data_IF_245930954502
#
_entry.id   IF_245930954502
#
_cell.length_a   1.000
_cell.length_b   1.000
_cell.length_c   1.000
_cell.angle_alpha   90.00
_cell.angle_beta   90.00
_cell.angle_gamma   90.00
#
_symmetry.space_group_name_H-M   'P 1'
#
loop_
_entity.id
_entity.type
_entity.pdbx_description
1 polymer ?
#
# COMPACT_ATOMS: atom_id res chain seq x y z
N UNK A 1 62.42 2.19 34.88
CA UNK A 1 61.80 1.46 34.94
C UNK A 1 60.42 1.90 34.18
N UNK A 2 60.45 1.02 33.51
CA UNK A 2 58.60 1.03 32.43
C UNK A 2 57.64 0.85 33.08
N UNK A 3 56.25 1.63 33.01
CA UNK A 3 55.06 0.98 32.70
C UNK A 3 54.62 1.52 31.49
N UNK A 4 54.18 0.54 30.41
CA UNK A 4 53.78 1.06 29.41
C UNK A 4 51.84 0.94 30.06
N UNK A 5 51.34 1.85 29.81
CA UNK A 5 50.00 1.79 29.47
C UNK A 5 48.97 1.89 28.52
N UNK A 6 48.71 0.73 28.16
CA UNK A 6 47.96 0.91 26.47
C UNK A 6 46.60 0.70 26.82
N UNK A 7 45.87 1.70 26.71
CA UNK A 7 44.92 2.27 26.23
C UNK A 7 44.05 1.58 25.06
N UNK A 8 43.17 0.20 25.48
CA UNK A 8 42.04 -0.18 24.24
C UNK A 8 41.27 1.03 23.82
N UNK A 9 41.04 1.42 22.63
CA UNK A 9 39.89 2.35 21.98
C UNK A 9 38.50 1.27 21.93
N UNK A 10 37.76 1.42 22.80
CA UNK A 10 36.28 1.12 22.84
C UNK A 10 35.98 0.54 22.17
N UNK A 11 35.59 -0.31 21.67
CA UNK A 11 34.16 -0.96 20.77
C UNK A 11 33.62 -0.28 20.81
N UNK A 12 33.41 0.44 19.35
CA UNK A 12 32.17 0.95 19.77
C UNK A 12 31.36 -0.14 18.60
N UNK A 13 30.08 -0.57 19.52
CA UNK A 13 29.18 -1.72 19.45
C UNK A 13 28.38 -1.34 18.26
N UNK A 14 28.78 -2.00 16.93
CA UNK A 14 28.18 -2.07 15.84
C UNK A 14 26.59 -2.52 15.98
N UNK A 15 25.84 -2.06 15.76
CA UNK A 15 24.52 -2.48 16.02
C UNK A 15 24.32 -3.29 14.73
N UNK A 16 24.50 -3.97 14.55
CA UNK A 16 24.21 -5.49 13.42
C UNK A 16 22.85 -5.46 13.55
N UNK A 17 22.10 -4.69 12.37
CA UNK A 17 21.06 -5.03 12.31
C UNK A 17 20.74 -6.36 11.23
N UNK A 18 20.68 -7.54 12.20
CA UNK A 18 20.84 -8.47 11.48
C UNK A 18 18.90 -9.21 10.90
N UNK A 19 18.92 -7.86 9.90
CA UNK A 19 17.46 -8.58 9.51
C UNK A 19 17.08 -9.95 9.05
N UNK A 20 16.68 -10.29 9.42
CA UNK A 20 16.30 -11.72 8.15
C UNK A 20 14.74 -12.28 8.43
N UNK A 21 14.46 -12.15 7.14
CA UNK A 21 13.17 -12.66 6.75
C UNK A 21 12.68 -13.81 7.84
N UNK A 22 11.38 -14.35 8.48
CA UNK A 22 10.98 -14.94 9.14
C UNK A 22 11.35 -16.50 8.37
N UNK A 23 11.51 -17.68 9.06
CA UNK A 23 11.55 -19.00 8.30
C UNK A 23 10.27 -19.29 7.68
N UNK A 24 9.24 -19.19 8.14
CA UNK A 24 7.60 -18.92 7.27
C UNK A 24 7.43 -18.22 6.04
N UNK A 25 8.15 -17.11 6.11
CA UNK A 25 7.89 -16.26 5.25
C UNK A 25 8.67 -16.73 3.87
N UNK A 26 7.79 -16.59 2.93
CA UNK A 26 8.06 -17.03 1.41
C UNK A 26 8.22 -16.05 0.58
N UNK A 27 8.32 -16.30 -0.93
CA UNK A 27 8.76 -15.24 -1.85
C UNK A 27 7.53 -14.67 -2.28
N UNK A 28 6.22 -15.13 -2.08
CA UNK A 28 4.98 -14.54 -2.17
C UNK A 28 4.62 -13.25 -1.34
N UNK A 29 5.02 -13.39 0.12
CA UNK A 29 5.29 -12.38 0.97
C UNK A 29 6.05 -11.12 0.41
N UNK A 30 6.93 -11.71 0.13
CA UNK A 30 8.19 -10.73 -0.23
C UNK A 30 7.32 -9.66 -1.71
N UNK A 31 7.19 -10.48 -2.47
CA UNK A 31 6.66 -10.54 -4.19
C UNK A 31 5.43 -9.16 -3.82
N UNK A 32 4.90 -9.60 -2.89
CA UNK A 32 3.40 -9.10 -2.35
C UNK A 32 3.38 -7.47 -1.93
N UNK A 33 4.77 -7.05 -0.66
CA UNK A 33 5.20 -6.33 -0.16
C UNK A 33 5.83 -5.32 -1.69
N UNK A 34 6.25 -5.66 -2.69
CA UNK A 34 6.64 -4.75 -3.65
C UNK A 34 5.63 -4.43 -4.27
N UNK A 35 4.83 -5.52 -4.90
CA UNK A 35 3.82 -4.93 -5.52
C UNK A 35 2.44 -4.05 -4.80
N UNK A 36 2.10 -4.07 -3.50
CA UNK A 36 0.91 -3.53 -3.02
C UNK A 36 1.76 -2.06 -2.43
N UNK A 37 2.84 -2.19 -1.98
CA UNK A 37 3.01 -0.77 -1.09
C UNK A 37 3.03 0.85 -2.91
N UNK A 38 3.44 0.32 -3.79
CA UNK A 38 3.17 1.30 -5.10
C UNK A 38 1.72 1.63 -5.61
N UNK A 39 0.87 0.38 -5.17
CA UNK A 39 -0.61 0.31 -5.59
C UNK A 39 -1.11 1.20 -4.36
N UNK A 40 -1.04 1.28 -3.18
CA UNK A 40 -1.74 1.55 -2.25
C UNK A 40 -0.99 3.08 -1.73
N UNK A 41 0.15 3.40 -2.44
CA UNK A 41 0.56 4.72 -2.48
C UNK A 41 -0.53 5.34 -4.09
N UNK A 42 -0.74 4.98 -4.51
CA UNK A 42 -1.85 5.42 -6.24
C UNK A 42 -3.25 5.59 -5.21
N UNK A 43 -3.41 4.28 -4.91
CA UNK A 43 -4.74 5.23 -3.85
C UNK A 43 -5.33 6.45 -2.93
N UNK A 44 -3.99 6.69 -2.27
CA UNK A 44 -3.77 7.93 -1.50
C UNK A 44 -3.48 9.12 -2.37
N UNK A 45 -2.57 8.89 -3.48
CA UNK A 45 -2.54 10.00 -4.55
C UNK A 45 -4.15 10.70 -4.28
N UNK A 46 -4.85 9.16 -5.44
CA UNK A 46 -6.05 9.93 -5.63
C UNK A 46 -7.20 10.64 -4.85
N UNK A 47 -6.92 9.69 -3.53
CA UNK A 47 -7.76 10.34 -2.26
C UNK A 47 -7.57 11.61 -1.76
N UNK A 48 -6.18 11.98 -1.73
CA UNK A 48 -5.79 13.49 -2.12
C UNK A 48 -6.32 14.40 -2.80
N UNK A 49 -6.20 14.34 -4.25
CA UNK A 49 -6.75 15.05 -5.25
C UNK A 49 -8.14 15.40 -4.82
N UNK A 50 -8.88 14.45 -4.62
CA UNK A 50 -10.44 14.71 -4.02
C UNK A 50 -10.89 14.92 -2.99
N UNK A 51 -9.64 15.11 -1.86
CA UNK A 51 -10.24 15.47 -0.88
C UNK A 51 -9.54 17.41 -0.94
N UNK A 52 -8.93 17.54 -1.98
CA UNK A 52 -8.49 18.83 -1.90
C UNK A 52 -9.64 19.99 -2.59
N UNK A 53 -10.44 19.50 -3.27
CA UNK A 53 -11.59 19.79 -4.30
C UNK A 53 -12.80 20.10 -3.11
N UNK A 54 -13.36 21.38 -2.87
CA UNK A 54 -14.64 21.26 -2.20
C UNK A 54 -15.71 21.03 -2.28
N UNK A 55 -16.10 21.14 -3.35
CA UNK A 55 -17.27 20.90 -4.16
C UNK A 55 -17.72 19.30 -4.48
N UNK A 56 -16.82 18.33 -3.86
CA UNK A 56 -17.02 17.01 -3.57
C UNK A 56 -17.85 16.85 -2.58
N UNK A 57 -18.82 15.81 -2.26
CA UNK A 57 -19.58 15.83 -1.89
C UNK A 57 -19.50 14.77 -0.72
N UNK A 58 -19.84 14.87 1.03
CA UNK A 58 -19.37 15.13 2.06
C UNK A 58 -19.23 12.96 2.17
N UNK A 59 -20.30 12.39 1.13
CA UNK A 59 -19.97 11.08 1.26
C UNK A 59 -19.10 10.28 0.64
N UNK A 60 -18.65 11.13 -0.36
CA UNK A 60 -17.44 10.77 -1.45
C UNK A 60 -15.91 10.93 -0.17
N UNK A 61 -16.10 12.05 0.36
CA UNK A 61 -15.03 12.76 0.92
C UNK A 61 -14.73 11.51 2.18
N UNK A 62 -16.02 11.69 3.00
CA UNK A 62 -15.43 10.60 4.14
C UNK A 62 -14.98 9.04 3.18
N UNK A 63 -15.45 8.36 2.64
CA UNK A 63 -14.89 6.95 1.28
C UNK A 63 -13.56 7.75 1.87
N UNK A 64 -13.05 8.45 0.80
CA UNK A 64 -11.84 8.91 0.31
C UNK A 64 -10.68 8.91 1.29
N UNK A 65 -11.04 9.73 2.62
CA UNK A 65 -10.69 9.52 3.97
C UNK A 65 -10.29 8.35 4.74
N UNK A 66 -11.45 7.34 4.81
CA UNK A 66 -11.10 6.61 5.08
C UNK A 66 -9.92 5.33 4.37
N UNK A 67 -10.30 5.51 2.90
CA UNK A 67 -9.54 4.99 1.92
C UNK A 67 -7.80 5.61 2.32
N UNK A 68 -7.74 7.05 2.49
CA UNK A 68 -6.45 7.64 2.85
C UNK A 68 -5.82 6.89 4.09
N UNK A 69 -6.87 7.44 5.03
CA UNK A 69 -5.80 6.66 6.74
C UNK A 69 -5.66 5.42 6.64
N UNK A 70 -6.75 4.17 6.19
CA UNK A 70 -6.06 2.79 6.46
C UNK A 70 -5.02 2.27 5.15
N UNK A 71 -4.81 2.86 3.90
CA UNK A 71 -4.23 2.08 2.96
C UNK A 71 -2.57 3.34 3.50
N UNK A 72 -2.78 4.58 4.17
CA UNK A 72 -1.23 4.91 4.77
C UNK A 72 -0.72 4.20 5.66
N UNK A 73 -1.62 3.60 7.31
CA UNK A 73 -0.93 2.68 7.84
C UNK A 73 -1.22 1.30 7.23
N UNK A 74 -1.10 0.73 6.27
CA UNK A 74 -0.91 -0.41 5.75
C UNK A 74 0.27 -0.01 4.94
N UNK A 75 0.55 0.61 4.22
CA UNK A 75 2.26 1.08 3.78
C UNK A 75 3.10 0.99 4.73
N UNK A 76 3.11 2.00 5.75
CA UNK A 76 3.40 2.07 6.67
C UNK A 76 4.13 0.72 7.59
N UNK A 77 3.00 -0.03 7.88
CA UNK A 77 3.39 -1.68 8.30
C UNK A 77 3.96 -2.47 7.21
N UNK A 78 3.50 -2.38 5.73
CA UNK A 78 4.53 -3.32 4.91
C UNK A 78 6.00 -2.85 4.24
N UNK A 79 6.20 -1.44 4.81
CA UNK A 79 7.82 -0.76 4.28
C UNK A 79 8.41 -1.43 5.76
N UNK A 80 7.69 -1.62 7.04
CA UNK A 80 8.47 -1.49 8.18
C UNK A 80 8.90 -3.34 8.19
N UNK A 81 7.94 -4.00 7.87
CA UNK A 81 8.11 -5.32 7.81
C UNK A 81 9.52 -5.56 6.39
N UNK A 82 9.61 -5.05 5.11
CA UNK A 82 10.40 -5.20 4.09
C UNK A 82 11.71 -4.95 5.28
N UNK A 83 11.96 -3.33 6.14
CA UNK A 83 12.85 -3.20 6.67
C UNK A 83 13.55 -4.14 7.83
N UNK A 84 12.70 -4.93 8.08
CA UNK A 84 12.69 -5.78 8.96
C UNK A 84 13.49 -7.54 8.35
N UNK A 85 13.27 -7.29 7.08
CA UNK A 85 13.22 -8.35 6.30
C UNK A 85 14.88 -8.18 5.91
N UNK A 86 15.28 -7.16 5.45
CA UNK A 86 16.26 -6.86 4.52
C UNK A 86 15.63 -6.76 3.18
N UNK A 87 14.36 -6.86 2.53
CA UNK A 87 13.61 -7.02 1.52
C UNK A 87 13.62 -5.35 0.45
N UNK A 88 14.26 -3.92 1.67
CA UNK A 88 13.73 -2.67 0.81
C UNK A 88 14.88 -2.47 -0.80
N UNK A 89 15.62 -3.30 -1.14
CA UNK A 89 16.62 -3.21 -2.34
C UNK A 89 15.25 -4.24 -3.51
N UNK A 90 15.08 -5.54 -3.18
CA UNK A 90 13.81 -6.13 -4.23
C UNK A 90 12.50 -4.94 -3.91
N UNK A 91 12.40 -4.43 -3.50
CA UNK A 91 11.23 -3.51 -3.25
C UNK A 91 11.29 -2.69 -4.14
N UNK A 92 12.62 -1.99 -4.14
CA UNK A 92 12.71 -0.51 -5.30
C UNK A 92 13.04 -1.46 -6.74
N UNK A 93 13.37 -2.63 -7.10
CA UNK A 93 13.85 -3.30 -8.26
C UNK A 93 12.45 -3.75 -8.90
N UNK A 94 11.41 -3.85 -8.12
CA UNK A 94 10.02 -4.35 -8.38
C UNK A 94 8.92 -3.01 -8.64
N UNK A 95 9.61 -1.76 -8.03
CA UNK A 95 8.61 -0.75 -7.71
C UNK A 95 7.90 0.04 -9.24
N UNK A 96 8.70 -0.66 -10.65
CA UNK A 96 7.84 -0.03 -11.36
C UNK A 96 7.13 -0.65 -12.36
N UNK A 97 6.76 -2.31 -11.87
CA UNK A 97 5.87 -3.42 -11.93
C UNK A 97 4.82 -3.19 -11.90
N UNK A 98 4.15 -2.83 -13.02
CA UNK A 98 2.49 -2.65 -12.51
C UNK A 98 1.77 -3.58 -12.14
N UNK A 99 1.73 -3.21 -10.78
CA UNK A 99 0.00 -4.41 -10.29
C UNK A 99 -0.93 -4.15 -11.08
N UNK A 100 -2.18 -5.64 -10.87
CA UNK A 100 -3.35 -5.75 -11.09
C UNK A 100 -4.24 -4.57 -10.75
N UNK A 101 -4.59 -3.78 -11.77
CA UNK A 101 -5.71 -2.46 -11.05
C UNK A 101 -5.09 -1.50 -11.12
N UNK A 102 -3.72 -1.06 -11.60
CA UNK A 102 -3.05 0.12 -11.46
C UNK A 102 -3.82 0.98 -12.43
N UNK A 103 -3.88 2.43 -11.83
CA UNK A 103 -4.55 3.29 -12.48
C UNK A 103 -3.38 4.03 -13.67
N UNK A 104 -3.33 4.24 -14.70
CA UNK A 104 -2.86 4.35 -16.13
C UNK A 104 -2.17 6.16 -15.57
N UNK A 105 -1.08 6.37 -16.00
CA UNK A 105 -0.55 8.09 -15.51
C UNK A 105 -1.76 9.21 -16.50
N UNK A 106 -2.27 8.53 -17.64
CA UNK A 106 -3.59 9.30 -18.41
C UNK A 106 -4.68 9.58 -17.68
N UNK A 107 -5.32 8.36 -16.72
CA UNK A 107 -6.23 8.15 -15.78
C UNK A 107 -5.76 8.99 -14.81
N UNK A 108 -5.02 9.49 -14.28
CA UNK A 108 -4.68 9.68 -13.17
C UNK A 108 -4.44 11.41 -13.41
N UNK A 109 -3.49 11.88 -14.58
CA UNK A 109 -3.78 13.12 -15.01
C UNK A 109 -5.33 13.84 -15.23
N UNK A 110 -6.19 12.63 -16.23
CA UNK A 110 -7.53 13.00 -16.01
C UNK A 110 -8.38 13.37 -14.62
N UNK A 111 -7.94 12.46 -14.01
CA UNK A 111 -8.61 12.93 -12.25
C UNK A 111 -7.37 14.48 -12.21
N UNK A 112 -6.60 14.24 -12.10
CA UNK A 112 -6.27 15.36 -11.90
C UNK A 112 -6.90 16.61 -11.86
N UNK A 113 -6.97 16.77 -13.38
CA UNK A 113 -7.73 18.06 -14.10
C UNK A 113 -9.25 18.26 -14.20
N UNK A 114 -9.71 17.09 -13.71
CA UNK A 114 -11.32 17.73 -13.00
C UNK A 114 -12.05 17.47 -11.93
N UNK A 115 -12.75 18.59 -11.69
CA UNK A 115 -13.39 18.90 -10.95
C UNK A 115 -15.04 18.69 -10.24
N UNK A 116 -15.49 19.26 -8.98
CA UNK A 116 -16.66 18.95 -8.77
C UNK A 116 -17.43 17.15 -9.03
N UNK A 117 -18.38 17.46 -9.38
CA UNK A 117 -18.94 16.05 -9.54
C UNK A 117 -18.48 14.95 -10.76
N UNK A 118 -17.64 15.98 -11.81
CA UNK A 118 -17.21 14.68 -12.79
C UNK A 118 -15.43 14.23 -12.00
N UNK A 119 -15.32 15.04 -11.25
CA UNK A 119 -13.96 14.52 -10.65
C UNK A 119 -14.48 13.31 -8.98
N UNK A 120 -15.23 13.74 -8.54
CA UNK A 120 -16.32 12.69 -7.95
C UNK A 120 -16.55 11.47 -8.72
N UNK A 121 -17.16 11.60 -9.82
CA UNK A 121 -17.87 10.30 -10.21
C UNK A 121 -16.71 9.48 -11.04
N UNK A 122 -15.30 9.98 -11.68
CA UNK A 122 -13.95 9.63 -11.97
C UNK A 122 -13.43 9.26 -10.73
N UNK A 123 -13.00 9.55 -9.47
CA UNK A 123 -12.50 9.56 -8.29
C UNK A 123 -13.21 7.76 -8.09
N UNK A 124 -14.81 7.81 -7.85
CA UNK A 124 -15.09 6.31 -7.37
C UNK A 124 -14.78 5.01 -8.61
N UNK A 125 -15.00 5.90 -9.97
CA UNK A 125 -14.90 4.63 -10.87
C UNK A 125 -13.73 4.05 -10.69
N UNK A 126 -12.58 4.90 -10.88
CA UNK A 126 -10.77 4.76 -10.71
C UNK A 126 -10.80 3.70 -9.48
N UNK A 127 -11.32 4.17 -8.60
CA UNK A 127 -10.80 3.69 -7.35
C UNK A 127 -11.79 1.99 -7.37
N UNK A 128 -12.59 2.35 -7.58
CA UNK A 128 -13.70 0.89 -7.83
C UNK A 128 -12.46 -0.35 -8.60
N UNK A 129 -12.20 0.50 -9.62
CA UNK A 129 -11.13 -0.67 -10.42
C UNK A 129 -9.84 -1.14 -9.89
N UNK A 130 -9.61 0.06 -9.07
CA UNK A 130 -8.18 -0.40 -8.27
C UNK A 130 -8.14 -1.18 -7.53
N UNK A 131 -9.30 -1.19 -6.82
CA UNK A 131 -9.87 -2.25 -5.64
C UNK A 131 -9.72 -3.54 -6.31
N UNK A 132 -10.71 -3.57 -7.43
CA UNK A 132 -10.73 -4.92 -7.70
C UNK A 132 -9.55 -5.90 -8.08
N UNK A 133 -8.71 -5.24 -8.71
CA UNK A 133 -7.03 -5.62 -9.41
C UNK A 133 -6.63 -6.06 -7.76
N UNK A 134 -6.67 -5.23 -6.51
CA UNK A 134 -6.06 -5.49 -5.30
C UNK A 134 -6.51 -6.64 -4.74
N UNK A 135 -7.83 -7.03 -5.11
CA UNK A 135 -8.48 -8.20 -4.75
C UNK A 135 -7.60 -9.68 -5.09
N UNK A 136 -7.41 -9.44 -6.51
CA UNK A 136 -7.05 -10.92 -7.14
C UNK A 136 -5.22 -10.98 -6.20
N UNK A 137 -4.48 -9.98 -5.78
CA UNK A 137 -3.40 -9.87 -5.29
C UNK A 137 -3.23 -10.21 -3.25
N UNK A 138 -4.02 -9.83 -3.16
CA UNK A 138 -5.03 -10.13 -1.60
C UNK A 138 -5.32 -11.37 -1.53
N UNK A 139 -6.13 -12.16 -2.47
CA UNK A 139 -6.49 -13.63 -2.82
C UNK A 139 -5.41 -14.67 -2.84
N UNK A 140 -4.26 -14.06 -3.48
CA UNK A 140 -3.50 -15.00 -3.67
C UNK A 140 -2.21 -14.79 -2.47
N UNK A 141 -1.92 -13.67 -1.89
CA UNK A 141 -1.09 -13.92 -0.20
C UNK A 141 -1.81 -14.45 0.38
N UNK A 142 -3.49 -14.80 0.59
CA UNK A 142 -4.14 -15.51 1.47
C UNK A 142 -4.10 -16.85 1.35
N UNK A 143 -3.97 -16.78 0.38
CA UNK A 143 -4.14 -18.83 -0.12
C UNK A 143 -1.89 -19.05 -0.17
N UNK A 144 -1.66 -18.23 -0.56
CA UNK A 144 -0.14 -18.89 -0.68
C UNK A 144 1.31 -18.01 0.10
N UNK A 145 0.83 -17.39 0.40
CA UNK A 145 1.90 -16.50 1.52
C UNK A 145 2.46 -17.32 2.97
N UNK A 146 3.65 -17.31 2.74
CA UNK A 146 3.99 -17.89 4.49
C UNK A 146 3.81 -17.42 5.67
N UNK A 147 3.87 -16.04 5.97
CA UNK A 147 4.16 -15.42 6.82
C UNK A 147 2.42 -15.11 7.54
N UNK A 148 2.04 -15.42 8.30
CA UNK A 148 0.39 -15.70 8.79
C UNK A 148 0.31 -14.29 9.21
N UNK A 149 1.11 -13.43 9.63
CA UNK A 149 0.48 -11.94 10.22
C UNK A 149 -0.12 -11.16 8.79
N UNK A 150 0.90 -11.03 7.96
CA UNK A 150 0.89 -10.91 6.74
C UNK A 150 -0.29 -11.45 6.38
N UNK A 151 -0.74 -12.57 5.83
CA UNK A 151 -1.57 -13.06 5.40
C UNK A 151 -3.14 -12.22 6.18
N UNK A 152 -3.18 -12.64 7.33
CA UNK A 152 -4.24 -11.76 8.44
C UNK A 152 -4.37 -10.83 7.92
N UNK A 153 -3.77 -9.73 7.69
CA UNK A 153 -3.52 -8.58 7.17
C UNK A 153 -4.16 -8.16 5.97
N UNK A 154 -3.82 -9.58 4.76
CA UNK A 154 -4.26 -9.29 3.62
C UNK A 154 -6.10 -9.78 3.52
N UNK A 155 -6.07 -10.42 4.66
CA UNK A 155 -7.92 -10.36 4.25
C UNK A 155 -8.97 -9.88 5.15
N UNK A 156 -8.20 -9.69 5.96
CA UNK A 156 -8.80 -8.04 6.62
C UNK A 156 -8.75 -6.69 5.48
N UNK A 157 -7.54 -6.33 5.13
CA UNK A 157 -7.37 -5.38 3.43
C UNK A 157 -8.82 -5.69 2.22
N UNK A 158 -8.64 -7.80 2.36
CA UNK A 158 -9.68 -7.84 1.34
C UNK A 158 -11.41 -7.34 1.32
N UNK A 159 -11.57 -7.41 3.01
CA UNK A 159 -13.20 -7.85 3.47
C UNK A 159 -12.82 -5.96 3.60
N UNK A 160 -12.11 -5.24 3.82
CA UNK A 160 -12.55 -3.92 4.12
C UNK A 160 -12.84 -3.22 2.34
N UNK A 161 -11.92 -3.80 1.33
CA UNK A 161 -12.19 -2.91 -0.04
C UNK A 161 -13.08 -3.47 -0.98
N UNK A 162 -13.62 -4.48 -0.79
CA UNK A 162 -14.94 -5.25 -0.60
C UNK A 162 -16.03 -4.51 -0.50
N UNK A 163 -16.08 -4.21 0.65
CA UNK A 163 -16.99 -3.07 1.53
C UNK A 163 -17.03 -1.30 0.90
N UNK A 164 -16.04 -1.28 0.71
CA UNK A 164 -15.50 0.13 -0.08
C UNK A 164 -16.15 0.20 -1.56
N UNK A 165 -15.96 -1.29 -1.92
CA UNK A 165 -16.28 -1.13 -3.18
C UNK A 165 -18.10 -1.26 -3.72
N UNK A 166 -18.66 -2.24 -2.81
CA UNK A 166 -19.52 -1.68 -2.85
C UNK A 166 -20.53 -0.43 -2.36
N UNK A 167 -19.87 0.22 -1.20
CA UNK A 167 -20.44 1.64 -0.97
C UNK A 167 -19.85 2.77 -2.41
N UNK A 168 -18.92 1.96 -2.91
CA UNK A 168 -18.40 3.36 -4.08
C UNK A 168 -19.42 2.82 -5.30
N UNK A 169 -19.92 2.07 -5.13
CA UNK A 169 -21.04 1.31 -6.51
C UNK A 169 -22.62 1.99 -6.09
N UNK A 170 -22.98 2.10 -4.70
CA UNK A 170 -23.62 2.26 -4.34
C UNK A 170 -24.24 4.46 -4.76
N UNK A 171 -22.48 4.78 -4.37
CA UNK A 171 -22.79 6.13 -4.94
C UNK A 171 -22.64 6.46 -6.35
N UNK A 172 -22.27 5.72 -7.14
CA UNK A 172 -22.45 6.02 -8.32
C UNK A 172 -24.00 5.67 -8.84
N UNK A 173 -24.56 4.45 -8.37
CA UNK A 173 -25.50 4.46 -8.58
C UNK A 173 -25.99 2.99 -9.63
N UNK A 174 -24.06 2.50 -10.23
CA UNK A 174 -24.26 1.32 -10.72
C UNK A 174 -22.74 0.61 -10.11
N UNK A 175 -22.93 -0.36 -10.67
CA UNK A 175 -21.29 -1.39 -10.68
C UNK A 175 -20.82 -1.04 -11.67
N UNK A 176 -19.50 -0.46 -11.06
CA UNK A 176 -18.06 -0.08 -13.14
C UNK A 176 -17.81 -1.64 -13.61
N UNK A 177 -17.81 -1.40 -14.45
CA UNK A 177 -17.79 -2.21 -15.75
C UNK A 177 -16.39 -2.62 -15.95
#
# INVERSE_FOLDING_TARGET
MQVSGQGNPAEVGGFTRSGSMPSEANMVDVLFLALMVPHHQQAVDMSDMVLADPDISPETKDIAQRIRASQSAEIDYMNHLASEWDQEELMRSHADHLSMGMISQQQMEELRSSTGAGMERLFLRLMYQHHEGAIKELGNLVKNGGYQPLRDLAQQMKDTQLAEMDEMAALLGEKPV
#
